data_IF_905643082277
#
_entry.id   IF_905643082277
#
_cell.length_a   1.000
_cell.length_b   1.000
_cell.length_c   1.000
_cell.angle_alpha   90.00
_cell.angle_beta   90.00
_cell.angle_gamma   90.00
#
_symmetry.space_group_name_H-M   'P 1'
#
loop_
_entity.id
_entity.type
_entity.pdbx_description
1 polymer ?
#
# COMPACT_ATOMS: atom_id res chain seq x y z
N UNK A 1 22.31 -23.46 7.97
CA UNK A 1 22.77 -24.65 9.34
C UNK A 1 21.73 -23.99 10.71
N UNK A 2 21.87 -25.07 11.35
CA UNK A 2 20.80 -25.02 12.75
C UNK A 2 21.87 -24.94 13.78
N UNK A 3 21.75 -24.66 14.89
CA UNK A 3 22.42 -25.31 16.13
C UNK A 3 21.92 -25.18 17.27
N UNK A 4 21.83 -25.88 17.90
CA UNK A 4 21.32 -26.36 19.34
C UNK A 4 22.21 -26.07 20.19
N UNK A 5 22.14 -25.41 21.24
CA UNK A 5 22.96 -25.24 22.20
C UNK A 5 22.16 -25.21 23.91
N UNK A 6 23.62 -26.01 24.72
CA UNK A 6 23.28 -26.49 26.27
C UNK A 6 23.79 -24.87 26.46
N UNK A 7 23.54 -23.74 27.27
CA UNK A 7 23.51 -22.78 27.92
C UNK A 7 24.18 -23.25 29.26
N UNK A 8 23.72 -24.30 29.68
CA UNK A 8 24.48 -24.46 31.05
C UNK A 8 26.14 -25.13 30.78
N UNK A 9 26.42 -25.81 29.89
CA UNK A 9 27.68 -26.25 29.59
C UNK A 9 28.42 -25.37 28.53
N UNK A 10 27.38 -24.44 28.14
CA UNK A 10 27.96 -23.15 26.76
C UNK A 10 28.85 -23.92 26.05
N UNK A 11 28.13 -24.82 25.17
CA UNK A 11 28.51 -25.48 24.05
C UNK A 11 27.69 -25.94 23.25
N UNK A 12 27.96 -25.64 21.77
CA UNK A 12 26.85 -26.14 20.61
C UNK A 12 26.98 -27.60 21.02
N UNK A 13 26.04 -28.31 20.95
CA UNK A 13 25.61 -29.43 21.27
C UNK A 13 25.50 -30.17 19.73
N UNK A 14 24.38 -29.50 18.91
CA UNK A 14 24.50 -30.63 17.50
C UNK A 14 24.16 -29.21 16.72
N UNK A 15 24.84 -29.52 15.35
CA UNK A 15 24.83 -28.63 14.43
C UNK A 15 23.82 -29.69 13.13
N UNK A 16 22.80 -29.03 12.64
CA UNK A 16 21.91 -29.27 11.69
C UNK A 16 22.58 -28.78 10.57
N UNK A 17 22.58 -29.19 9.17
CA UNK A 17 22.72 -28.71 8.27
C UNK A 17 21.94 -29.97 7.28
N UNK A 18 20.56 -28.91 7.35
CA UNK A 18 19.67 -29.72 6.06
C UNK A 18 19.37 -28.56 5.32
N UNK A 19 19.62 -27.37 5.13
CA UNK A 19 19.23 -26.13 3.95
C UNK A 19 20.28 -26.13 3.32
N UNK A 20 20.29 -25.69 1.95
CA UNK A 20 20.90 -26.04 1.19
C UNK A 20 21.32 -24.05 0.93
N UNK A 21 20.71 -22.92 1.63
CA UNK A 21 21.47 -21.83 1.48
C UNK A 21 20.95 -21.31 3.08
N UNK A 22 20.66 -20.04 3.13
CA UNK A 22 20.95 -19.05 4.56
C UNK A 22 19.96 -19.87 5.30
N UNK A 23 19.34 -20.05 6.41
CA UNK A 23 18.12 -20.15 6.91
C UNK A 23 17.38 -18.86 8.10
N UNK A 24 16.37 -18.23 7.78
CA UNK A 24 16.46 -17.25 8.14
C UNK A 24 14.76 -17.31 9.31
N UNK A 25 14.17 -18.47 9.55
CA UNK A 25 13.29 -18.70 10.14
C UNK A 25 13.15 -19.78 10.77
N UNK A 26 12.32 -20.09 12.04
CA UNK A 26 13.12 -21.06 12.90
C UNK A 26 11.46 -21.15 13.71
N UNK A 27 10.67 -22.39 13.98
CA UNK A 27 9.68 -22.63 15.07
C UNK A 27 9.65 -23.71 15.42
N UNK A 28 9.37 -24.13 16.32
CA UNK A 28 9.58 -25.18 17.57
C UNK A 28 8.54 -25.43 18.16
N UNK A 29 8.06 -27.15 17.89
CA UNK A 29 7.09 -27.51 19.09
C UNK A 29 6.96 -27.34 20.60
N UNK A 30 6.03 -27.25 21.26
CA UNK A 30 5.85 -26.68 22.46
C UNK A 30 6.40 -27.59 23.56
N UNK A 31 6.71 -28.83 23.18
CA UNK A 31 7.77 -29.96 24.10
C UNK A 31 9.28 -29.60 23.68
N UNK A 32 9.98 -29.14 22.56
CA UNK A 32 11.13 -28.65 22.06
C UNK A 32 11.78 -29.93 21.68
N UNK A 33 10.92 -30.53 20.96
CA UNK A 33 11.34 -32.14 20.61
C UNK A 33 11.77 -31.78 19.36
N UNK A 34 11.22 -31.07 18.41
CA UNK A 34 11.12 -30.80 17.08
C UNK A 34 10.98 -29.29 16.87
N UNK A 35 12.17 -29.12 15.51
CA UNK A 35 12.16 -27.88 14.76
C UNK A 35 11.89 -27.77 13.34
N UNK A 36 11.12 -27.05 13.15
CA UNK A 36 10.80 -26.33 11.57
C UNK A 36 11.55 -25.11 11.28
N UNK A 37 12.60 -25.20 10.03
CA UNK A 37 13.08 -24.73 9.50
C UNK A 37 13.17 -24.27 8.32
N UNK A 38 13.46 -22.64 7.67
CA UNK A 38 13.30 -22.25 6.45
C UNK A 38 13.90 -21.16 6.53
N UNK A 39 14.20 -20.79 4.79
CA UNK A 39 14.74 -19.66 4.64
C UNK A 39 14.79 -19.50 2.68
N UNK A 40 16.06 -19.17 2.65
CA UNK A 40 16.40 -18.39 1.00
C UNK A 40 15.99 -19.92 0.05
N UNK A 41 16.49 -21.13 0.49
CA UNK A 41 16.21 -22.42 -0.95
C UNK A 41 14.77 -22.63 -0.68
N UNK A 42 13.97 -21.54 -0.19
CA UNK A 42 12.47 -21.80 -0.42
C UNK A 42 11.83 -23.07 0.24
N UNK A 43 12.75 -23.90 1.12
CA UNK A 43 12.41 -25.38 1.50
C UNK A 43 12.08 -25.03 2.99
N UNK A 44 10.82 -25.81 3.75
CA UNK A 44 10.20 -26.23 5.15
C UNK A 44 11.29 -27.65 5.26
N UNK A 45 11.86 -27.58 6.68
CA UNK A 45 11.80 -29.05 6.76
C UNK A 45 11.46 -29.24 8.30
N UNK A 46 11.48 -30.20 8.96
CA UNK A 46 10.89 -30.41 10.29
C UNK A 46 11.79 -31.57 10.20
N UNK A 47 12.82 -31.23 11.71
CA UNK A 47 13.65 -31.65 12.57
C UNK A 47 13.37 -32.45 13.65
N UNK A 48 13.46 -33.52 14.04
CA UNK A 48 13.70 -33.96 15.45
C UNK A 48 15.00 -34.13 15.94
N UNK A 49 14.82 -33.28 17.20
CA UNK A 49 16.12 -32.95 17.72
C UNK A 49 16.88 -33.72 18.36
N UNK A 50 16.31 -35.46 19.43
CA UNK A 50 16.85 -36.43 19.46
C UNK A 50 17.32 -37.38 18.92
N UNK A 51 16.83 -37.59 17.81
CA UNK A 51 17.15 -38.56 16.69
C UNK A 51 17.83 -38.15 15.39
N UNK A 52 17.74 -36.64 15.78
CA UNK A 52 18.28 -35.63 14.22
C UNK A 52 17.99 -36.02 13.28
N UNK A 53 16.86 -36.54 12.96
CA UNK A 53 16.24 -36.91 11.57
C UNK A 53 15.32 -35.84 11.26
N UNK A 54 15.27 -35.85 9.80
CA UNK A 54 15.09 -34.32 9.19
C UNK A 54 14.03 -34.78 7.82
N UNK A 55 13.27 -34.27 7.37
CA UNK A 55 12.58 -34.61 6.53
C UNK A 55 11.41 -32.95 5.89
N UNK A 56 11.59 -33.39 4.71
CA UNK A 56 11.30 -31.96 3.85
C UNK A 56 9.85 -32.26 3.91
N UNK A 57 9.42 -30.75 4.38
CA UNK A 57 7.79 -30.86 4.54
C UNK A 57 7.15 -29.94 3.36
N UNK A 58 7.52 -28.89 3.34
CA UNK A 58 7.61 -28.61 1.63
C UNK A 58 8.50 -27.60 1.03
N UNK A 59 8.20 -27.41 -0.32
CA UNK A 59 8.45 -26.54 -0.91
C UNK A 59 7.89 -25.50 -1.89
N UNK A 60 7.88 -24.29 -1.05
CA UNK A 60 7.53 -22.96 -1.56
C UNK A 60 7.83 -22.15 -2.44
N UNK A 61 7.42 -21.45 -3.53
CA UNK A 61 8.20 -21.07 -4.69
C UNK A 61 8.45 -19.71 -4.16
N UNK A 62 8.89 -19.01 -3.38
CA UNK A 62 9.43 -17.71 -2.66
C UNK A 62 10.03 -18.21 -1.76
N UNK A 63 11.25 -17.89 -1.04
CA UNK A 63 11.85 -17.30 -0.14
C UNK A 63 11.50 -17.10 1.14
N UNK A 64 11.42 -18.04 2.17
CA UNK A 64 10.93 -17.91 3.58
C UNK A 64 11.42 -16.97 4.26
N UNK A 65 10.45 -15.82 4.86
CA UNK A 65 10.74 -15.25 5.73
C UNK A 65 10.90 -15.45 7.47
N UNK A 66 9.43 -15.99 7.34
CA UNK A 66 9.32 -16.33 9.07
C UNK A 66 8.31 -17.34 9.17
N UNK A 67 8.18 -18.32 9.94
CA UNK A 67 7.63 -19.47 10.47
C UNK A 67 6.78 -19.41 11.89
N UNK A 68 5.41 -19.81 12.02
CA UNK A 68 4.88 -19.55 12.85
C UNK A 68 3.53 -20.89 13.20
N UNK A 69 4.21 -21.63 14.15
CA UNK A 69 3.51 -22.98 14.83
C UNK A 69 2.11 -22.59 15.49
N UNK A 70 0.98 -22.75 14.88
CA UNK A 70 -0.63 -23.01 15.53
C UNK A 70 -1.13 -24.30 15.23
N UNK A 71 -1.33 -24.57 16.69
CA UNK A 71 -1.93 -26.19 16.76
C UNK A 71 -1.38 -27.02 15.75
N UNK A 72 -2.11 -27.44 14.84
CA UNK A 72 -1.67 -28.17 13.28
C UNK A 72 -1.62 -27.73 12.42
N UNK A 73 -0.97 -26.84 12.50
CA UNK A 73 -0.45 -25.75 11.24
C UNK A 73 0.58 -25.29 11.15
N UNK A 74 1.75 -25.16 10.24
CA UNK A 74 2.52 -24.84 10.49
C UNK A 74 2.30 -23.57 9.34
N UNK A 75 2.63 -22.26 9.54
CA UNK A 75 1.81 -20.89 8.94
C UNK A 75 3.74 -20.72 8.43
N UNK A 76 3.40 -20.45 6.89
CA UNK A 76 4.41 -19.53 6.39
C UNK A 76 4.19 -18.20 5.61
N UNK A 77 5.11 -17.28 6.41
CA UNK A 77 5.27 -16.14 5.28
C UNK A 77 6.60 -16.08 4.48
N UNK A 78 6.59 -15.44 3.13
CA UNK A 78 7.28 -15.67 2.24
C UNK A 78 7.39 -13.94 1.86
N UNK A 79 8.67 -14.09 0.79
CA UNK A 79 8.79 -12.78 0.35
C UNK A 79 7.26 -12.33 -0.67
N UNK A 80 6.65 -12.84 -0.91
CA UNK A 80 5.44 -13.14 -1.98
C UNK A 80 4.42 -12.42 -0.77
N UNK A 81 3.21 -12.06 -1.29
CA UNK A 81 2.34 -11.11 -0.05
C UNK A 81 1.02 -12.04 0.61
N UNK A 82 1.41 -13.87 0.00
CA UNK A 82 0.54 -14.28 0.47
C UNK A 82 0.93 -15.40 1.77
N UNK A 83 0.15 -15.74 2.98
CA UNK A 83 0.76 -16.60 3.94
C UNK A 83 -0.35 -17.89 3.69
N UNK A 84 0.86 -19.30 3.73
CA UNK A 84 0.19 -20.55 3.46
C UNK A 84 0.44 -21.29 4.70
N UNK A 85 -0.81 -21.77 5.09
CA UNK A 85 -0.67 -23.04 6.42
C UNK A 85 -0.40 -23.98 5.70
N UNK A 86 0.43 -24.78 6.12
CA UNK A 86 0.78 -26.56 5.72
C UNK A 86 0.21 -27.57 7.02
N UNK A 87 0.30 -28.50 6.98
CA UNK A 87 -0.31 -29.36 8.07
C UNK A 87 1.09 -29.15 8.84
N UNK A 88 0.98 -29.44 9.75
CA UNK A 88 1.61 -29.68 11.02
C UNK A 88 1.28 -30.58 11.83
N UNK A 89 2.31 -31.85 11.88
CA UNK A 89 1.39 -33.21 12.61
C UNK A 89 2.04 -32.78 14.20
N UNK A 90 1.68 -32.12 15.03
CA UNK A 90 1.76 -31.05 15.88
C UNK A 90 1.76 -33.01 17.08
N UNK A 91 0.64 -33.96 16.94
CA UNK A 91 0.63 -35.01 18.06
C UNK A 91 1.47 -36.04 17.65
N UNK A 92 1.87 -36.30 16.08
CA UNK A 92 2.84 -37.60 16.10
C UNK A 92 3.17 -37.21 15.16
N UNK A 93 4.70 -36.58 15.15
CA UNK A 93 5.30 -35.77 14.16
C UNK A 93 5.91 -37.24 13.53
N UNK A 94 6.02 -38.43 13.64
CA UNK A 94 6.91 -39.64 13.63
C UNK A 94 5.92 -40.30 12.01
N UNK A 95 4.57 -40.04 11.64
CA UNK A 95 4.24 -40.50 10.82
C UNK A 95 4.38 -39.74 9.32
N UNK A 96 5.16 -38.59 9.80
CA UNK A 96 6.02 -37.21 8.77
C UNK A 96 6.88 -37.85 8.06
N UNK A 97 7.60 -38.08 9.10
CA UNK A 97 8.88 -38.90 9.17
C UNK A 97 8.99 -40.44 8.05
N UNK A 98 7.87 -41.13 8.74
CA UNK A 98 7.71 -42.60 7.40
C UNK A 98 7.18 -42.22 6.04
N UNK A 99 6.37 -40.79 5.91
CA UNK A 99 5.76 -40.54 4.89
C UNK A 99 7.06 -39.90 3.79
N UNK A 100 7.69 -39.21 4.39
CA UNK A 100 8.39 -38.11 3.62
C UNK A 100 9.92 -38.76 3.25
N UNK A 101 10.27 -39.73 3.65
CA UNK A 101 11.59 -40.76 3.57
C UNK A 101 12.78 -39.93 4.16
N UNK A 102 12.56 -39.54 5.85
CA UNK A 102 13.15 -39.05 6.54
C UNK A 102 15.20 -39.64 6.22
N UNK A 103 16.33 -38.15 6.77
CA UNK A 103 17.17 -38.48 6.58
C UNK A 103 17.82 -37.85 8.06
N UNK A 104 19.53 -38.19 8.14
CA UNK A 104 19.70 -37.93 9.21
C UNK A 104 20.42 -36.45 8.91
N UNK A 105 20.54 -35.34 9.27
CA UNK A 105 20.59 -33.75 9.69
C UNK A 105 21.85 -34.16 9.59
N UNK A 106 22.97 -34.06 8.91
CA UNK A 106 24.27 -34.52 8.62
C UNK A 106 25.37 -33.47 9.79
N UNK A 107 26.40 -33.44 10.33
CA UNK A 107 27.15 -32.83 10.64
C UNK A 107 28.95 -32.30 9.30
N UNK A 108 28.47 -32.51 8.05
CA UNK A 108 28.50 -32.41 6.98
C UNK A 108 28.58 -31.87 6.08
N UNK A 109 29.68 -30.86 5.13
CA UNK A 109 29.50 -29.74 3.94
C UNK A 109 27.98 -30.26 3.07
N UNK A 110 27.65 -29.06 3.12
CA UNK A 110 26.34 -28.70 1.84
C UNK A 110 26.08 -29.27 1.14
N UNK A 111 27.11 -30.03 -0.03
CA UNK A 111 26.84 -30.82 -1.06
C UNK A 111 26.00 -32.41 -0.83
N UNK A 112 26.54 -32.75 0.50
CA UNK A 112 25.85 -33.85 0.86
C UNK A 112 24.73 -33.89 1.86
N UNK A 113 24.03 -32.96 2.27
CA UNK A 113 22.78 -32.74 3.02
C UNK A 113 21.46 -33.36 2.08
N UNK A 114 21.99 -33.41 0.61
CA UNK A 114 20.79 -33.68 -0.55
C UNK A 114 21.03 -35.40 -0.32
N UNK A 115 21.53 -36.14 0.47
CA UNK A 115 21.50 -37.57 0.29
C UNK A 115 20.90 -37.98 1.08
N UNK A 116 20.16 -38.40 1.02
CA UNK A 116 19.29 -39.65 1.72
C UNK A 116 20.66 -40.79 1.55
N UNK A 117 20.45 -41.83 2.30
CA UNK A 117 21.42 -42.77 2.17
C UNK A 117 21.41 -43.40 0.82
N UNK A 118 20.47 -42.83 0.10
CA UNK A 118 20.41 -43.41 -1.78
C UNK A 118 20.67 -42.73 -2.04
N UNK A 119 20.83 -41.20 -2.03
CA UNK A 119 21.58 -40.24 -3.22
C UNK A 119 20.60 -39.98 -4.03
N UNK A 120 18.86 -40.02 -3.66
CA UNK A 120 17.61 -39.12 -4.27
C UNK A 120 17.84 -37.73 -3.43
N UNK A 121 17.25 -36.95 -4.18
CA UNK A 121 16.87 -35.61 -3.60
C UNK A 121 15.55 -35.56 -2.47
N UNK A 122 15.32 -34.83 -1.22
CA UNK A 122 14.37 -35.51 -0.21
C UNK A 122 12.72 -34.43 -1.31
N UNK A 123 12.03 -35.56 -1.16
CA UNK A 123 10.65 -35.61 -1.81
C UNK A 123 9.77 -34.37 -0.71
N UNK A 124 9.10 -33.88 -0.94
CA UNK A 124 8.20 -33.31 -0.69
C UNK A 124 6.59 -34.22 0.64
N UNK A 125 6.41 -33.75 1.13
CA UNK A 125 5.69 -34.45 2.23
C UNK A 125 4.28 -34.05 1.75
N UNK A 126 4.31 -32.49 1.83
CA UNK A 126 2.94 -31.97 1.05
C UNK A 126 3.79 -31.56 -0.38
N UNK A 127 2.60 -31.40 -1.32
CA UNK A 127 2.53 -30.63 -2.63
C UNK A 127 1.74 -29.41 -2.28
N UNK A 128 0.74 -29.36 -1.87
CA UNK A 128 0.04 -28.36 -1.96
C UNK A 128 -0.36 -27.84 -0.18
N UNK A 129 -0.21 -26.36 -0.10
CA UNK A 129 -0.89 -26.17 1.59
C UNK A 129 -2.31 -26.39 2.00
N UNK A 130 -2.73 -26.57 3.28
CA UNK A 130 -4.15 -26.43 3.56
C UNK A 130 -4.71 -25.45 3.25
N UNK A 131 -3.67 -24.19 3.22
CA UNK A 131 -4.60 -22.86 3.89
C UNK A 131 -3.74 -21.88 3.38
N UNK A 132 -4.29 -20.96 2.59
CA UNK A 132 -4.02 -20.02 1.89
C UNK A 132 -4.67 -18.37 2.53
N UNK A 133 -3.60 -17.83 3.34
CA UNK A 133 -4.34 -16.20 3.35
C UNK A 133 -3.75 -15.25 1.77
N UNK A 134 -4.86 -15.11 1.27
CA UNK A 134 -4.48 -14.09 -0.56
C UNK A 134 -3.85 -12.99 -0.06
N UNK A 135 -2.46 -13.16 -0.44
CA UNK A 135 -1.95 -11.36 -0.87
C UNK A 135 -2.49 -10.55 -1.44
N UNK A 136 -2.37 -9.52 -1.82
CA UNK A 136 -2.38 -8.42 -2.62
C UNK A 136 -1.16 -8.17 -3.77
N UNK A 137 -0.94 -8.75 -5.37
CA UNK A 137 0.08 -8.47 -6.00
C UNK A 137 0.71 -7.22 -5.71
N UNK A 138 1.83 -6.89 -5.39
CA UNK A 138 2.77 -5.96 -5.14
C UNK A 138 3.09 -5.32 -6.36
N UNK A 139 3.19 -3.70 -7.08
CA UNK A 139 3.33 -3.39 -7.65
C UNK A 139 4.74 -3.21 -7.50
N UNK A 140 5.61 -3.90 -8.99
CA UNK A 140 7.20 -3.97 -8.92
C UNK A 140 8.13 -3.26 -9.70
N UNK A 141 7.24 -2.53 -10.76
CA UNK A 141 7.05 -1.55 -11.74
C UNK A 141 6.33 -0.36 -12.31
N UNK A 142 6.53 0.46 -12.56
CA UNK A 142 5.97 1.57 -12.86
C UNK A 142 6.60 3.00 -13.90
N UNK A 143 5.88 3.73 -14.52
CA UNK A 143 6.28 4.69 -15.47
C UNK A 143 5.33 5.91 -15.31
N UNK A 144 5.86 6.75 -15.05
CA UNK A 144 4.41 8.25 -15.43
C UNK A 144 4.79 8.41 -16.65
N UNK A 145 3.65 8.51 -17.52
CA UNK A 145 3.82 8.89 -18.52
C UNK A 145 4.03 9.93 -19.03
N UNK A 146 4.34 10.54 -20.21
CA UNK A 146 4.46 12.12 -20.75
C UNK A 146 3.53 13.11 -20.43
N UNK A 147 2.16 12.78 -20.70
CA UNK A 147 0.87 13.74 -20.00
C UNK A 147 1.22 14.08 -18.58
N UNK A 148 2.14 13.19 -17.97
CA UNK A 148 2.23 13.68 -16.43
C UNK A 148 0.75 13.71 -15.66
N UNK A 149 0.02 12.44 -16.23
CA UNK A 149 -1.21 12.27 -15.82
C UNK A 149 -1.43 10.89 -15.35
N UNK A 150 -1.27 10.00 -16.36
CA UNK A 150 -1.39 8.71 -16.52
C UNK A 150 -0.12 7.89 -15.49
N UNK A 151 -0.15 7.02 -15.17
CA UNK A 151 0.96 5.91 -14.64
C UNK A 151 0.45 4.62 -15.39
N UNK A 152 1.82 3.75 -15.68
CA UNK A 152 1.28 2.68 -16.09
C UNK A 152 2.23 1.84 -15.16
N UNK A 153 1.64 0.97 -14.36
CA UNK A 153 2.55 -0.18 -13.41
C UNK A 153 2.26 -1.70 -13.85
N UNK A 154 3.37 -2.64 -13.56
CA UNK A 154 3.10 -3.95 -13.30
C UNK A 154 3.20 -4.15 -12.31
N UNK A 155 2.49 -5.44 -12.04
CA UNK A 155 2.75 -5.91 -10.47
C UNK A 155 3.37 -7.53 -10.51
N UNK A 156 3.29 -7.76 -9.57
CA UNK A 156 4.28 -9.32 -9.44
C UNK A 156 3.81 -10.47 -9.80
N UNK A 157 2.49 -10.48 -10.28
CA UNK A 157 1.91 -11.42 -11.42
C UNK A 157 1.89 -11.11 -12.42
N UNK A 158 2.53 -9.82 -12.73
CA UNK A 158 2.88 -9.42 -14.59
C UNK A 158 1.58 -8.90 -15.15
N UNK A 159 0.48 -8.67 -14.24
CA UNK A 159 -0.71 -7.61 -14.33
C UNK A 159 -0.19 -5.66 -15.03
N UNK A 160 -0.36 -5.35 -15.61
CA UNK A 160 -0.29 -4.22 -16.20
C UNK A 160 -1.58 -3.12 -16.22
N UNK A 161 -1.23 -2.55 -15.44
CA UNK A 161 -2.63 -1.64 -15.26
C UNK A 161 -2.47 -0.03 -15.28
N UNK A 162 -3.12 0.61 -16.36
CA UNK A 162 -2.98 1.97 -16.37
C UNK A 162 -3.82 3.32 -15.40
N UNK A 163 -3.24 3.80 -14.50
CA UNK A 163 -4.03 4.79 -14.05
C UNK A 163 -4.34 6.08 -14.09
N UNK A 164 -4.70 7.00 -13.59
CA UNK A 164 -5.44 8.05 -13.34
C UNK A 164 -5.02 8.67 -11.94
N UNK A 165 -3.84 9.48 -12.13
CA UNK A 165 -3.65 10.17 -10.69
C UNK A 165 -4.49 11.11 -9.99
N UNK A 166 -5.23 11.86 -11.17
CA UNK A 166 -5.94 12.96 -10.23
C UNK A 166 -7.18 12.46 -9.60
N UNK A 167 -7.74 11.63 -9.43
CA UNK A 167 -8.41 10.81 -9.42
C UNK A 167 -8.16 9.77 -8.29
N UNK A 168 -7.09 9.09 -8.58
CA UNK A 168 -6.33 7.90 -8.05
C UNK A 168 -7.50 6.40 -7.90
N UNK A 169 -7.52 6.51 -9.47
CA UNK A 169 -8.04 5.59 -10.02
C UNK A 169 -7.44 4.37 -11.39
N UNK A 170 -7.72 2.81 -11.49
CA UNK A 170 -7.34 2.48 -12.60
C UNK A 170 -8.18 2.74 -13.96
N UNK A 171 -7.58 3.48 -14.60
CA UNK A 171 -8.13 3.62 -16.17
C UNK A 171 -8.56 2.11 -16.83
N UNK A 172 -7.49 1.26 -17.14
CA UNK A 172 -7.83 0.16 -17.71
C UNK A 172 -6.74 -0.77 -17.02
N UNK A 173 -7.02 -1.81 -17.36
CA UNK A 173 -6.36 -3.27 -16.97
C UNK A 173 -6.20 -4.04 -17.81
N UNK A 174 -4.77 -3.94 -18.59
CA UNK A 174 -4.11 -4.90 -19.81
C UNK A 174 -3.92 -6.37 -19.53
N UNK A 175 -3.85 -6.97 -17.78
CA UNK A 175 -3.70 -8.24 -17.99
C UNK A 175 -2.17 -8.91 -17.85
N UNK A 176 -1.78 -9.76 -18.22
CA UNK A 176 -0.41 -9.82 -18.37
C UNK A 176 -0.11 -9.71 -19.63
N UNK A 177 0.39 -8.65 -19.95
CA UNK A 177 0.90 -8.62 -21.45
C UNK A 177 2.54 -7.81 -20.78
N UNK A 178 3.05 -7.27 -22.27
CA UNK A 178 4.28 -6.48 -22.23
C UNK A 178 4.41 -5.09 -22.08
N UNK A 179 5.17 -4.90 -20.41
CA UNK A 179 4.99 -3.33 -20.19
C UNK A 179 5.54 -2.69 -20.87
N UNK A 180 6.91 -3.16 -21.82
CA UNK A 180 7.59 -1.91 -22.44
C UNK A 180 6.63 -1.52 -23.99
N UNK A 181 5.93 -3.13 -24.04
CA UNK A 181 4.95 -2.73 -25.14
C UNK A 181 3.60 -1.70 -25.34
N UNK A 182 3.43 -1.84 -24.52
CA UNK A 182 2.20 -1.37 -23.74
C UNK A 182 2.51 0.34 -23.35
N UNK A 183 3.93 0.57 -22.92
CA UNK A 183 4.48 1.80 -22.21
C UNK A 183 4.66 3.12 -24.00
N UNK A 184 4.86 1.58 -25.51
CA UNK A 184 5.89 2.66 -26.44
C UNK A 184 3.99 2.38 -27.26
N UNK A 185 2.96 1.92 -26.74
CA UNK A 185 1.94 1.92 -27.86
C UNK A 185 0.91 3.06 -26.66
N UNK A 186 0.84 3.30 -25.51
CA UNK A 186 0.34 4.44 -25.07
C UNK A 186 1.32 5.87 -25.05
N UNK A 187 2.34 6.16 -25.73
CA UNK A 187 3.48 7.35 -26.21
C UNK A 187 2.70 8.05 -26.70
N UNK A 188 2.22 9.65 -25.83
CA UNK A 188 1.52 10.71 -26.51
C UNK A 188 2.77 11.79 -26.85
N UNK A 189 2.65 12.02 -27.80
CA UNK A 189 3.27 13.61 -28.36
C UNK A 189 3.11 14.70 -27.44
N UNK A 190 3.18 14.63 -26.20
CA UNK A 190 2.70 16.02 -25.15
C UNK A 190 3.84 16.16 -24.53
N UNK A 191 4.54 16.92 -23.62
CA UNK A 191 4.81 17.03 -22.62
C UNK A 191 4.60 18.22 -21.36
N UNK A 192 4.23 17.51 -20.46
CA UNK A 192 3.39 18.37 -18.90
C UNK A 192 4.64 18.39 -18.39
N UNK A 193 4.76 19.60 -17.52
CA UNK A 193 6.07 19.94 -16.37
C UNK A 193 5.43 18.52 -15.13
N UNK A 194 6.68 18.42 -14.84
CA UNK A 194 6.19 17.53 -13.73
C UNK A 194 6.22 17.96 -12.20
N UNK A 195 4.87 17.72 -12.08
CA UNK A 195 4.32 17.83 -10.67
C UNK A 195 3.81 17.24 -9.33
N UNK A 196 4.76 15.73 -9.87
CA UNK A 196 4.58 14.94 -8.88
C UNK A 196 5.83 13.41 -9.17
N UNK A 197 6.38 13.41 -7.78
CA UNK A 197 6.87 12.33 -8.09
C UNK A 197 6.32 11.23 -7.28
N UNK A 198 6.98 9.80 -7.52
CA UNK A 198 5.96 8.29 -7.02
C UNK A 198 6.80 7.35 -7.06
N UNK A 199 6.93 6.80 -6.07
CA UNK A 199 7.16 5.49 -5.69
C UNK A 199 6.17 4.32 -5.38
N UNK A 200 6.78 2.70 -5.41
CA UNK A 200 5.68 1.68 -5.43
C UNK A 200 6.74 0.67 -4.34
N UNK A 201 7.69 1.46 -3.45
CA UNK A 201 8.61 0.33 -2.53
C UNK A 201 7.78 -0.17 -1.31
N UNK A 202 6.52 -0.16 -0.90
CA UNK A 202 5.63 -0.52 -0.58
C UNK A 202 4.60 -1.74 -1.07
N UNK A 203 4.53 -1.83 -2.23
CA UNK A 203 4.09 -2.64 -3.29
C UNK A 203 2.81 -1.61 -3.62
N UNK A 204 2.66 -0.73 -3.57
CA UNK A 204 1.56 -0.16 -3.47
C UNK A 204 1.67 1.52 -4.42
N UNK A 205 1.20 2.22 -5.26
CA UNK A 205 1.43 3.15 -5.59
C UNK A 205 1.61 4.53 -4.82
N UNK A 206 2.93 4.97 -4.12
CA UNK A 206 2.61 6.63 -3.62
C UNK A 206 3.25 7.53 -4.55
N UNK A 207 1.72 8.52 -4.33
CA UNK A 207 2.18 9.64 -5.17
C UNK A 207 2.81 11.15 -3.98
N UNK A 208 3.62 11.59 -4.49
CA UNK A 208 4.54 13.12 -3.34
C UNK A 208 4.13 13.69 -4.21
N UNK A 209 3.57 15.27 -3.07
CA UNK A 209 3.61 16.26 -3.83
C UNK A 209 4.05 17.26 -2.83
N UNK A 210 5.10 18.10 -3.48
CA UNK A 210 6.35 18.98 -2.78
C UNK A 210 6.26 20.41 -3.44
N UNK A 211 5.57 21.25 -2.60
CA UNK A 211 5.30 22.74 -3.14
C UNK A 211 7.05 23.27 -3.36
N UNK A 212 7.47 24.09 -3.86
CA UNK A 212 6.36 24.81 -5.54
C UNK A 212 5.91 24.15 -6.38
N UNK A 213 7.06 23.04 -6.55
CA UNK A 213 7.30 22.28 -7.90
C UNK A 213 6.22 21.54 -8.53
N UNK A 214 5.17 21.19 -7.43
CA UNK A 214 3.79 20.11 -7.61
C UNK A 214 2.69 21.12 -8.54
N UNK A 215 2.84 22.78 -8.38
CA UNK A 215 2.15 23.93 -9.22
C UNK A 215 2.49 24.32 -10.34
N UNK A 216 3.38 23.35 -10.79
CA UNK A 216 3.72 23.62 -12.02
C UNK A 216 3.35 23.54 -13.35
N UNK A 217 2.54 22.29 -13.17
CA UNK A 217 1.81 21.70 -14.50
C UNK A 217 -0.09 22.25 -14.84
N UNK A 218 0.28 22.81 -15.77
CA UNK A 218 -1.33 23.55 -16.51
C UNK A 218 -1.32 22.54 -17.70
N UNK A 219 -3.20 22.47 -17.50
CA UNK A 219 -3.62 21.97 -18.69
C UNK A 219 -4.73 22.47 -19.03
N UNK A 220 -5.43 22.53 -20.54
CA UNK A 220 -6.53 23.43 -21.30
C UNK A 220 -7.70 22.37 -20.44
N UNK A 221 -8.90 23.01 -20.08
CA UNK A 221 -9.58 22.49 -19.70
C UNK A 221 -10.44 21.53 -20.94
N UNK A 222 -10.30 22.12 -21.86
CA UNK A 222 -11.10 21.18 -22.55
C UNK A 222 -10.43 19.62 -23.25
N UNK A 223 -8.28 19.79 -22.66
CA UNK A 223 -7.86 18.22 -22.88
C UNK A 223 -8.40 17.60 -21.81
N UNK A 224 -9.37 18.27 -20.90
CA UNK A 224 -9.56 17.19 -19.39
C UNK A 224 -11.24 16.94 -20.07
N UNK A 225 -11.50 17.13 -21.29
CA UNK A 225 -13.14 16.98 -21.20
C UNK A 225 -13.99 17.82 -20.41
N UNK A 226 -13.85 18.36 -20.14
CA UNK A 226 -14.64 19.96 -19.31
C UNK A 226 -15.50 20.37 -19.93
N UNK A 227 -16.76 19.63 -20.42
CA UNK A 227 -18.05 20.21 -21.30
C UNK A 227 -17.95 22.12 -20.78
N UNK A 228 -18.03 22.41 -21.80
CA UNK A 228 -18.73 23.69 -22.02
C UNK A 228 -17.63 24.67 -21.68
N UNK A 229 -16.33 24.26 -21.33
CA UNK A 229 -15.01 25.15 -21.02
C UNK A 229 -14.83 26.05 -22.31
N UNK A 230 -14.29 27.37 -22.02
CA UNK A 230 -13.36 28.12 -22.78
C UNK A 230 -12.28 27.52 -23.28
N UNK A 231 -11.96 27.57 -24.36
CA UNK A 231 -10.79 27.04 -25.15
C UNK A 231 -9.17 27.32 -24.64
N UNK A 232 -8.73 28.99 -23.99
CA UNK A 232 -7.52 29.06 -23.62
C UNK A 232 -7.91 28.71 -21.75
N UNK A 233 -8.88 28.42 -20.94
CA UNK A 233 -8.99 27.99 -19.36
C UNK A 233 -8.27 27.30 -19.68
N UNK A 234 -6.90 27.14 -18.57
CA UNK A 234 -5.98 26.50 -17.93
C UNK A 234 -6.63 25.85 -16.46
N UNK A 235 -6.24 24.68 -16.52
CA UNK A 235 -6.54 23.71 -14.78
C UNK A 235 -4.89 23.66 -14.17
N UNK A 236 -4.85 23.84 -13.15
CA UNK A 236 -3.46 23.45 -12.69
C UNK A 236 -3.66 22.19 -11.76
N UNK A 237 -3.06 21.03 -12.34
CA UNK A 237 -3.11 20.12 -11.47
C UNK A 237 -3.32 19.79 -10.68
N UNK A 238 -1.92 19.90 -9.90
CA UNK A 238 -1.94 19.85 -8.50
C UNK A 238 -3.23 20.47 -7.13
N UNK A 239 -3.41 21.74 -7.89
CA UNK A 239 -4.65 22.35 -7.10
C UNK A 239 -5.39 21.89 -7.24
N UNK A 240 -6.51 21.25 -8.49
CA UNK A 240 -7.40 20.82 -8.36
C UNK A 240 -7.29 19.17 -7.52
N UNK A 241 -6.25 18.44 -8.00
CA UNK A 241 -5.76 16.84 -7.12
C UNK A 241 -6.25 17.31 -5.87
N UNK A 242 -5.83 18.45 -5.15
CA UNK A 242 -5.97 18.69 -3.82
C UNK A 242 -6.94 18.94 -3.62
N UNK A 243 -7.74 19.94 -4.41
CA UNK A 243 -9.27 20.18 -3.73
C UNK A 243 -10.06 18.97 -3.44
N UNK A 244 -9.98 17.84 -4.95
CA UNK A 244 -10.11 16.75 -4.89
C UNK A 244 -9.79 16.04 -3.56
N UNK A 245 -8.77 15.80 -3.21
CA UNK A 245 -8.46 14.86 -2.31
C UNK A 245 -9.11 15.47 -0.68
N UNK A 246 -9.47 16.82 -0.56
CA UNK A 246 -9.47 16.94 1.06
C UNK A 246 -11.22 18.01 0.48
N UNK A 247 -11.61 17.21 -0.37
CA UNK A 247 -13.24 18.24 -0.43
C UNK A 247 -14.38 17.77 1.03
N UNK A 248 -13.81 16.45 1.16
CA UNK A 248 -15.06 16.18 2.12
C UNK A 248 -13.87 16.90 4.07
N UNK A 249 -12.56 17.32 3.50
CA UNK A 249 -12.29 17.73 4.88
C UNK A 249 -12.77 18.82 5.01
N UNK A 250 -12.88 19.81 3.95
CA UNK A 250 -13.26 21.97 3.35
C UNK A 250 -14.57 21.56 3.50
N UNK A 251 -15.57 20.78 3.42
CA UNK A 251 -16.92 20.67 4.03
C UNK A 251 -17.22 20.90 4.67
N UNK A 252 -16.73 19.76 5.61
CA UNK A 252 -16.39 19.74 7.21
C UNK A 252 -16.12 20.71 8.19
N UNK A 253 -14.84 21.64 7.68
CA UNK A 253 -14.38 22.83 8.42
C UNK A 253 -15.01 23.94 8.02
N UNK A 254 -16.12 23.73 7.20
CA UNK A 254 -17.08 25.52 6.47
C UNK A 254 -18.23 24.57 7.43
N UNK A 255 -19.00 23.56 7.86
CA UNK A 255 -19.74 23.70 9.17
C UNK A 255 -19.71 23.79 10.42
N UNK A 256 -17.99 23.51 10.59
CA UNK A 256 -17.08 23.89 12.00
C UNK A 256 -17.31 25.18 11.99
N UNK A 257 -17.12 26.04 11.57
CA UNK A 257 -16.42 27.59 11.84
C UNK A 257 -18.18 28.55 11.51
N UNK A 258 -19.71 28.06 11.01
CA UNK A 258 -20.20 28.48 10.84
C UNK A 258 -21.58 28.41 12.07
N UNK A 259 -21.25 27.36 12.87
CA UNK A 259 -21.71 26.72 14.29
C UNK A 259 -20.94 27.86 15.29
N UNK A 260 -20.41 28.62 15.25
CA UNK A 260 -19.15 29.20 16.06
C UNK A 260 -20.00 30.52 16.76
N UNK A 261 -20.98 30.80 16.02
CA UNK A 261 -21.91 32.68 16.67
C UNK A 261 -23.25 32.30 17.75
N UNK A 262 -23.14 32.25 18.77
CA UNK A 262 -24.03 32.61 19.66
C UNK A 262 -25.16 33.93 19.27
N UNK A 263 -26.06 33.61 18.53
CA UNK A 263 -26.82 34.95 18.28
C UNK A 263 -26.91 35.29 20.09
N UNK A 264 -26.65 36.55 20.54
CA UNK A 264 -27.21 36.87 21.05
C UNK A 264 -28.29 38.39 21.38
N UNK A 265 -29.78 37.64 21.39
CA UNK A 265 -31.14 38.90 21.21
C UNK A 265 -30.89 40.31 21.01
N UNK A 266 -32.06 40.91 20.46
CA UNK A 266 -32.69 42.05 20.12
C UNK A 266 -33.04 42.35 21.75
N UNK A 267 -33.27 44.11 21.63
CA UNK A 267 -34.39 44.62 22.16
C UNK A 267 -34.63 46.21 21.92
N UNK A 268 -35.49 46.58 22.08
CA UNK A 268 -36.42 47.61 21.54
C UNK A 268 -36.17 48.89 21.69
N UNK A 269 -36.14 49.79 21.21
CA UNK A 269 -36.25 51.59 20.71
C UNK A 269 -36.72 52.24 20.25
N UNK A 270 -37.62 52.79 20.08
CA UNK A 270 -38.76 53.58 19.25
C UNK A 270 -38.08 54.56 18.51
N UNK A 271 -38.98 54.88 16.93
CA UNK A 271 -39.20 55.84 16.46
C UNK A 271 -38.76 57.15 16.00
N UNK A 272 -38.51 57.60 15.15
CA UNK A 272 -39.15 59.11 14.77
C UNK A 272 -38.70 59.57 13.09
N UNK A 273 -39.11 59.83 11.79
CA UNK A 273 -39.35 60.01 11.07
C UNK A 273 -38.56 61.59 10.44
N UNK A 274 -37.62 61.60 9.17
CA UNK A 274 -37.50 62.96 8.35
C UNK A 274 -36.56 62.53 7.10
N UNK A 275 -37.22 63.07 6.00
CA UNK A 275 -36.85 63.56 4.68
C UNK A 275 -35.63 63.23 3.80
N UNK A 276 -35.69 62.77 2.82
CA UNK A 276 -35.29 62.97 1.30
C UNK A 276 -33.68 63.49 0.90
N UNK A 277 -32.98 62.53 0.02
CA UNK A 277 -32.54 63.48 -1.08
C UNK A 277 -32.33 62.19 -1.65
N UNK A 278 -32.27 62.37 -3.42
CA UNK A 278 -32.27 61.69 -4.10
C UNK A 278 -30.39 61.06 -4.55
N UNK A 279 -30.21 59.70 -5.11
CA UNK A 279 -29.05 59.90 -5.99
C UNK A 279 -29.83 58.07 -6.30
N UNK A 280 -29.70 58.14 -7.91
CA UNK A 280 -29.58 57.02 -8.77
C UNK A 280 -29.31 56.37 -9.28
N UNK A 281 -29.55 55.17 -9.27
CA UNK A 281 -29.06 53.73 -10.48
C UNK A 281 -27.90 53.06 -9.87
N UNK A 282 -27.86 52.04 -9.74
CA UNK A 282 -28.56 50.81 -10.60
C UNK A 282 -28.58 49.85 -9.65
N UNK A 283 -29.44 49.03 -9.94
CA UNK A 283 -29.18 47.26 -8.90
C UNK A 283 -28.30 46.60 -9.82
N UNK A 284 -27.22 46.01 -9.30
CA UNK A 284 -26.45 45.01 -9.02
C UNK A 284 -26.87 44.18 -8.42
N UNK A 285 -27.53 43.27 -9.39
CA UNK A 285 -27.81 41.51 -8.92
C UNK A 285 -27.24 40.83 -7.85
N UNK A 286 -27.53 41.07 -6.67
CA UNK A 286 -26.42 40.31 -5.92
C UNK A 286 -26.93 38.42 -5.90
N UNK A 287 -26.41 38.38 -7.05
CA UNK A 287 -26.14 36.53 -7.11
C UNK A 287 -24.81 36.38 -5.87
N UNK A 288 -25.15 36.19 -4.64
CA UNK A 288 -24.68 35.67 -3.65
C UNK A 288 -24.71 33.27 -4.23
N UNK A 289 -24.03 33.56 -5.30
CA UNK A 289 -23.37 32.07 -5.40
C UNK A 289 -22.70 31.32 -4.37
N UNK A 290 -23.49 30.40 -3.89
CA UNK A 290 -22.88 29.51 -2.75
C UNK A 290 -22.01 28.74 -3.85
N UNK A 291 -20.34 29.36 -2.93
CA UNK A 291 -19.61 28.45 -3.81
C UNK A 291 -19.50 27.10 -2.70
N UNK A 292 -20.25 25.96 -3.85
CA UNK A 292 -20.47 24.66 -3.84
C UNK A 292 -18.98 24.47 -4.20
N UNK A 293 -18.04 24.11 -3.44
CA UNK A 293 -16.62 23.52 -4.22
C UNK A 293 -17.01 22.60 -5.18
N UNK A 294 -17.37 22.66 -6.50
CA UNK A 294 -17.50 22.00 -7.66
C UNK A 294 -16.54 21.52 -7.89
N UNK A 295 -15.83 19.94 -7.30
CA UNK A 295 -14.32 19.22 -7.95
C UNK A 295 -15.39 18.45 -9.35
N UNK A 296 -13.82 19.10 -10.08
CA UNK A 296 -14.39 18.44 -12.10
C UNK A 296 -14.63 16.21 -11.63
N UNK A 297 -15.09 16.37 -12.31
CA UNK A 297 -14.86 14.63 -12.47
C UNK A 297 -13.67 14.04 -12.55
N UNK A 298 -12.97 14.77 -13.20
CA UNK A 298 -11.23 14.61 -13.48
C UNK A 298 -10.32 14.37 -12.19
N UNK A 299 -10.82 14.86 -10.83
CA UNK A 299 -10.12 15.17 -9.71
C UNK A 299 -11.33 14.89 -8.86
N UNK A 300 -12.42 13.81 -9.27
CA UNK A 300 -13.12 12.95 -8.28
C UNK A 300 -12.92 11.67 -7.60
N UNK A 301 -11.90 11.84 -6.19
CA UNK A 301 -11.70 10.26 -5.82
C UNK A 301 -12.78 9.48 -5.29
N UNK A 302 -12.72 8.23 -5.07
CA UNK A 302 -13.46 7.08 -4.93
C UNK A 302 -13.81 7.01 -3.53
N UNK A 303 -15.06 7.23 -2.64
CA UNK A 303 -15.18 6.82 -1.54
C UNK A 303 -15.45 5.56 -1.01
N UNK A 304 -15.29 4.69 -1.82
CA UNK A 304 -15.82 3.47 -1.61
C UNK A 304 -14.26 2.69 -1.25
N UNK A 305 -13.63 3.29 -2.41
CA UNK A 305 -11.83 2.71 -2.26
C UNK A 305 -11.05 3.93 -2.34
N UNK A 306 -10.87 5.11 -0.73
CA UNK A 306 -10.68 6.04 -0.90
C UNK A 306 -8.84 5.97 -0.53
N UNK A 307 -8.27 6.95 -1.51
CA UNK A 307 -6.32 7.00 -1.05
C UNK A 307 -6.43 7.23 0.47
N UNK A 308 -5.39 7.13 0.86
CA UNK A 308 -4.57 7.56 2.45
C UNK A 308 -3.67 8.88 2.07
N UNK A 309 -4.17 9.34 2.79
CA UNK A 309 -3.17 10.56 2.79
C UNK A 309 -2.16 10.98 3.40
N UNK A 310 -0.70 11.00 3.49
CA UNK A 310 0.40 10.54 4.70
C UNK A 310 0.71 11.48 5.06
N UNK A 311 1.54 12.00 5.95
CA UNK A 311 2.08 13.38 5.88
C UNK A 311 2.38 13.61 7.44
N UNK A 312 3.43 14.45 7.91
CA UNK A 312 3.98 15.11 8.86
C UNK A 312 3.11 16.12 9.91
N UNK A 313 3.02 15.10 10.75
CA UNK A 313 2.54 15.71 11.77
C UNK A 313 3.11 17.29 13.06
N UNK A 314 2.64 17.83 13.71
CA UNK A 314 3.20 19.25 14.52
C UNK A 314 3.94 17.95 15.64
N UNK A 315 3.52 16.45 16.12
CA UNK A 315 4.44 16.33 16.94
C UNK A 315 5.47 15.22 16.51
N UNK A 316 5.93 15.53 15.41
CA UNK A 316 7.49 15.08 14.50
C UNK A 316 7.33 13.59 13.87
N UNK A 317 6.21 13.11 13.71
CA UNK A 317 6.39 11.81 13.33
C UNK A 317 4.59 11.66 11.85
N UNK A 318 4.88 11.15 10.91
CA UNK A 318 4.00 11.11 9.80
C UNK A 318 3.03 10.00 10.31
N UNK A 319 1.46 10.47 10.53
CA UNK A 319 0.35 10.23 10.72
C UNK A 319 -0.59 9.26 8.97
N UNK A 320 -1.43 8.64 8.78
CA UNK A 320 -1.82 8.54 8.03
C UNK A 320 -3.00 8.63 7.94
N UNK A 321 -4.30 8.91 7.21
CA UNK A 321 -6.01 8.73 7.47
C UNK A 321 -6.55 8.57 5.44
N UNK A 322 -7.61 7.92 5.70
CA UNK A 322 -7.98 7.92 4.67
C UNK A 322 -8.85 9.75 4.49
N UNK A 323 -9.08 9.48 3.16
CA UNK A 323 -10.03 11.18 2.45
C UNK A 323 -11.44 11.21 3.35
N UNK A 324 -12.02 10.03 3.69
CA UNK A 324 -13.18 9.82 3.94
C UNK A 324 -13.34 10.04 5.63
N UNK A 325 -11.76 9.80 6.37
CA UNK A 325 -11.77 9.78 7.89
C UNK A 325 -11.08 11.59 8.37
N UNK A 326 -10.87 12.07 7.11
CA UNK A 326 -10.81 13.39 7.59
C UNK A 326 -11.85 14.49 8.05
N UNK A 327 -11.78 14.86 9.02
CA UNK A 327 -12.84 15.46 10.01
C UNK A 327 -12.75 17.10 9.82
N UNK A 328 -12.16 17.71 9.59
CA UNK A 328 -11.86 19.04 9.21
C UNK A 328 -11.00 19.71 11.06
N UNK A 329 -10.40 19.19 11.46
CA UNK A 329 -10.26 19.68 12.73
C UNK A 329 -8.60 19.32 12.71
N UNK A 330 -8.17 17.94 11.72
CA UNK A 330 -6.57 18.25 11.14
C UNK A 330 -6.13 19.42 11.50
N UNK A 331 -5.31 19.94 12.56
CA UNK A 331 -4.37 21.00 12.40
C UNK A 331 -2.71 20.92 11.91
N UNK A 332 -2.72 19.46 11.66
CA UNK A 332 -1.36 18.87 11.21
C UNK A 332 -1.30 19.15 9.53
N UNK A 333 -2.26 19.38 8.96
CA UNK A 333 -2.35 19.19 7.52
C UNK A 333 -0.97 20.63 6.73
N UNK A 334 -0.12 20.40 6.17
CA UNK A 334 0.37 21.42 5.42
C UNK A 334 -0.04 22.78 5.48
N UNK A 335 0.41 23.42 5.22
CA UNK A 335 -0.10 25.02 5.01
C UNK A 335 -0.58 25.14 4.23
N UNK A 336 0.22 24.75 2.89
CA UNK A 336 0.31 24.89 1.53
C UNK A 336 -0.66 24.15 0.87
N UNK A 337 -1.31 23.29 1.21
CA UNK A 337 -2.45 22.49 1.02
C UNK A 337 -3.37 23.16 1.49
N UNK A 338 -4.03 23.57 2.74
CA UNK A 338 -4.74 24.44 3.43
C UNK A 338 -4.75 25.36 2.70
N UNK A 339 -4.06 26.13 2.42
CA UNK A 339 -4.32 27.58 1.38
C UNK A 339 -4.52 27.36 0.16
N UNK A 340 -4.18 26.14 -0.69
CA UNK A 340 -4.23 25.97 -1.88
C UNK A 340 -5.60 25.90 -1.87
N UNK A 341 -6.63 24.82 -0.63
CA UNK A 341 -7.86 24.64 -0.61
C UNK A 341 -8.92 25.17 -0.26
N UNK A 342 -8.73 26.46 0.52
CA UNK A 342 -9.17 27.14 1.32
C UNK A 342 -9.45 28.22 0.45
N UNK A 343 -8.38 28.82 -0.08
CA UNK A 343 -8.58 30.59 -0.94
C UNK A 343 -7.71 30.59 -1.95
N UNK A 344 -8.18 29.09 -2.62
CA UNK A 344 -7.29 29.37 -3.92
C UNK A 344 -5.94 29.86 -4.19
N UNK A 345 -4.79 29.51 -3.21
CA UNK A 345 -3.44 30.59 -3.70
C UNK A 345 -2.50 29.42 -3.69
N UNK A 346 -2.07 28.71 -5.15
CA UNK A 346 -1.34 28.20 -4.80
C UNK A 346 0.07 28.81 -6.33
#
# INVERSE_FOLDING_TARGET
MIRLWDLGQQRCVHSYAVHTDSVWALATTHSFGHVYSGGRDQSVYLTDLSTRESVLLCTNECPILQLSLQDDTIWVATTDSSVYGWPAEGLTPQKVFQKGGSFLAGNLSFSRARASLEGSAPVPVYKEPSFVVPGVPAIVQHEIMNNRRHVLTKDTTGSVKLWEITRGAVIEDFGKVSFEDKKKELFEMVSIPAWFTMDARLGCLSVHLDTPQCFSAEIYAVDLNVSGAQEDLKINLAHDTLCGLLVHWSKRKQKSSSHGLPNGDSSIGKDVPSKDSHRSRTEVDDTTENHTTHVLPSFEFSTVSPPSIITEGSSGGPWRKRITDLDGTEGDLPWWCVDCVTHNRY
#
